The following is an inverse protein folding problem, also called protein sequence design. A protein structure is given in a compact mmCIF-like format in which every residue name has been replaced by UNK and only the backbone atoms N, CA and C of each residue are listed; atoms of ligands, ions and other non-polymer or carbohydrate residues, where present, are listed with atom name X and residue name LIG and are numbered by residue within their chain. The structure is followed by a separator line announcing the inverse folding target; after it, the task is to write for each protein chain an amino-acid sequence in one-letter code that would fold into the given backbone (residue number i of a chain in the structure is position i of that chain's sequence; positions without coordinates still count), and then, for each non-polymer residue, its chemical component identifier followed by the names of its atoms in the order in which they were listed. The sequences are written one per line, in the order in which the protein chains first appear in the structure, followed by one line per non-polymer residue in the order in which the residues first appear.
data_IF_972137137316
#
_entry.id   IF_972137137316
#
_cell.length_a   1.000
_cell.length_b   1.000
_cell.length_c   1.000
_cell.angle_alpha   90.00
_cell.angle_beta   90.00
_cell.angle_gamma   90.00
#
_symmetry.space_group_name_H-M   'P 1'
#
loop_
_entity.id
_entity.type
_entity.pdbx_description
1 polymer ?
#
# COMPACT_ATOMS: atom_id res chain seq x y z
N UNK A 1 -20.35 -2.89 -7.07
CA UNK A 1 -19.40 -2.01 -6.68
C UNK A 1 -18.84 -1.99 -5.32
N UNK A 2 -19.81 -0.74 -4.50
CA UNK A 2 -19.81 -0.19 -3.06
C UNK A 2 -19.60 -1.18 -1.79
N UNK A 3 -19.87 -2.33 -1.91
CA UNK A 3 -19.28 -3.71 -0.50
C UNK A 3 -17.89 -3.47 -1.23
N UNK A 4 -17.53 -3.95 -2.71
CA UNK A 4 -15.91 -4.35 -2.24
C UNK A 4 -15.15 -3.55 -1.79
N UNK A 5 -15.30 -2.47 -2.17
CA UNK A 5 -14.67 -0.94 -1.72
C UNK A 5 -14.76 -0.73 -0.16
N UNK A 6 -15.83 -1.00 0.21
CA UNK A 6 -15.56 -0.90 1.64
C UNK A 6 -14.98 -2.26 2.33
N UNK A 7 -14.99 -3.41 1.88
CA UNK A 7 -14.37 -4.34 2.65
C UNK A 7 -12.63 -3.99 2.02
N UNK A 8 -12.18 -3.90 0.88
CA UNK A 8 -10.61 -3.34 0.61
C UNK A 8 -10.30 -2.29 1.74
N UNK A 9 -11.51 -1.41 1.73
CA UNK A 9 -10.68 -0.28 2.61
C UNK A 9 -10.61 -0.65 4.08
N UNK A 10 -11.50 -1.43 4.44
CA UNK A 10 -11.39 -2.22 5.95
C UNK A 10 -10.15 -3.26 6.37
N UNK A 11 -9.79 -3.81 5.15
CA UNK A 11 -8.96 -4.53 4.96
C UNK A 11 -7.34 -3.69 5.18
N UNK A 12 -7.44 -2.71 4.23
CA UNK A 12 -6.34 -1.91 3.98
C UNK A 12 -6.17 -0.96 5.42
N UNK A 13 -7.41 -0.99 6.23
CA UNK A 13 -6.91 -0.17 7.46
C UNK A 13 -6.82 -1.24 8.20
N UNK A 14 -6.87 -2.23 8.50
CA UNK A 14 -6.45 -3.12 9.45
C UNK A 14 -4.91 -3.49 9.66
N UNK A 15 -4.12 -3.82 7.89
CA UNK A 15 -2.67 -3.40 7.96
C UNK A 15 -2.11 -2.22 8.06
N UNK A 16 -3.00 -1.30 8.09
CA UNK A 16 -2.46 0.03 8.47
C UNK A 16 -2.13 0.60 9.74
N UNK A 17 -3.36 -0.13 10.75
CA UNK A 17 -3.04 -0.54 12.47
C UNK A 17 -2.32 -0.86 12.89
N UNK A 18 -2.00 -2.44 12.10
CA UNK A 18 -1.01 -3.15 12.59
C UNK A 18 0.31 -2.27 12.63
N UNK A 19 0.82 -1.60 10.93
CA UNK A 19 1.88 -1.11 10.85
C UNK A 19 2.16 0.50 11.73
N UNK A 20 1.24 0.51 12.07
CA UNK A 20 1.12 1.68 13.19
C UNK A 20 1.78 1.84 14.58
N UNK A 21 0.82 0.56 15.22
CA UNK A 21 1.31 -0.02 16.29
C UNK A 21 2.98 -0.64 16.20
N UNK A 22 3.86 -0.93 15.29
CA UNK A 22 4.94 -0.90 15.30
C UNK A 22 5.85 0.69 15.43
N UNK A 23 5.04 1.42 15.83
CA UNK A 23 5.37 2.83 16.33
C UNK A 23 6.27 3.79 14.94
N UNK A 24 5.52 3.23 13.71
CA UNK A 24 6.13 4.18 12.17
C UNK A 24 5.32 5.56 12.16
N UNK A 25 5.30 6.44 11.54
CA UNK A 25 4.63 7.30 11.40
C UNK A 25 4.00 7.06 10.58
N UNK A 26 2.97 8.33 10.33
CA UNK A 26 1.92 7.85 8.72
C UNK A 26 2.35 7.81 7.32
N UNK A 27 3.50 8.92 7.55
CA UNK A 27 3.80 9.11 6.20
C UNK A 27 5.15 7.67 6.10
N UNK A 28 5.55 6.95 6.71
CA UNK A 28 6.58 6.14 6.43
C UNK A 28 5.70 4.82 6.33
N UNK A 29 4.14 4.75 6.69
CA UNK A 29 3.54 3.45 6.34
C UNK A 29 3.05 3.61 5.23
N UNK A 30 2.54 4.78 4.47
CA UNK A 30 1.91 5.40 2.88
C UNK A 30 3.09 5.34 2.46
N UNK A 31 4.02 5.22 2.62
CA UNK A 31 5.64 5.16 1.51
C UNK A 31 5.76 3.32 1.27
N UNK A 32 5.06 2.68 2.55
CA UNK A 32 5.12 1.13 2.08
C UNK A 32 4.21 0.46 1.24
N UNK A 33 2.82 1.52 1.43
CA UNK A 33 1.84 1.39 0.36
C UNK A 33 2.15 1.70 -1.38
N UNK A 34 3.10 3.25 -1.15
CA UNK A 34 3.70 3.16 -2.40
C UNK A 34 4.28 2.44 -3.08
N UNK A 35 5.42 2.22 -2.16
CA UNK A 35 6.47 0.82 -2.82
C UNK A 35 5.78 -0.24 -3.34
N UNK A 36 4.90 -1.00 -2.72
CA UNK A 36 3.93 -2.32 -2.97
C UNK A 36 3.64 -1.90 -4.28
N UNK A 37 3.05 -0.70 -4.34
CA UNK A 37 2.25 -0.27 -5.93
C UNK A 37 2.87 -0.57 -7.38
N UNK A 38 4.32 0.41 -6.63
CA UNK A 38 5.09 0.87 -7.43
C UNK A 38 5.85 -0.77 -8.12
N UNK A 39 6.24 -1.59 -7.37
CA UNK A 39 6.81 -2.43 -7.58
C UNK A 39 5.70 -3.50 -8.33
N UNK A 40 4.76 -3.78 -7.70
CA UNK A 40 3.10 -3.97 -8.49
C UNK A 40 2.96 -4.11 -9.60
N UNK A 41 2.80 -2.44 -9.81
CA UNK A 41 2.21 -2.42 -10.65
C UNK A 41 3.45 -1.70 -12.57
N UNK A 42 4.80 -2.32 -11.99
CA UNK A 42 5.69 -1.70 -12.54
C UNK A 42 6.03 -0.44 -12.95
N UNK A 43 5.72 0.45 -12.02
CA UNK A 43 5.76 1.66 -12.54
C UNK A 43 6.93 2.58 -12.34
N UNK A 44 7.80 2.60 -13.81
CA UNK A 44 9.42 3.41 -13.49
C UNK A 44 9.04 4.55 -13.66
N UNK A 45 8.01 5.06 -14.21
CA UNK A 45 8.06 6.46 -14.51
C UNK A 45 6.45 7.12 -14.26
N UNK A 46 5.94 7.87 -13.26
CA UNK A 46 4.53 8.33 -12.65
C UNK A 46 4.58 9.80 -12.55
N UNK A 47 3.43 10.02 -12.29
CA UNK A 47 2.94 11.52 -12.42
C UNK A 47 2.71 11.57 -10.76
N UNK A 48 2.65 12.14 -9.31
CA UNK A 48 1.88 12.82 -8.35
C UNK A 48 0.35 11.95 -8.39
N UNK A 49 -0.66 12.79 -9.20
CA UNK A 49 -1.83 12.53 -9.33
C UNK A 49 -1.96 11.06 -9.79
N UNK A 50 -0.97 10.41 -10.86
CA UNK A 50 -0.86 8.76 -11.00
C UNK A 50 -1.06 8.06 -10.29
N UNK A 51 -0.34 8.27 -9.15
CA UNK A 51 0.30 7.50 -8.24
C UNK A 51 -0.95 7.82 -7.13
N UNK A 52 -1.28 8.80 -6.81
CA UNK A 52 -2.48 9.01 -5.80
C UNK A 52 -3.80 8.20 -6.55
N UNK A 53 -3.64 8.36 -7.36
CA UNK A 53 -5.29 8.01 -8.07
C UNK A 53 -5.13 6.15 -7.84
N UNK A 54 -4.13 5.62 -8.21
CA UNK A 54 -4.10 4.40 -7.92
C UNK A 54 -3.62 4.14 -6.62
N UNK A 55 -3.34 4.50 -5.69
CA UNK A 55 -3.11 4.14 -4.14
C UNK A 55 -4.66 4.39 -3.61
N UNK A 56 -5.43 5.66 -3.70
CA UNK A 56 -6.95 5.34 -3.90
C UNK A 56 -7.67 4.09 -4.32
N UNK A 57 -7.28 4.09 -5.42
CA UNK A 57 -8.15 3.37 -6.07
C UNK A 57 -8.14 1.48 -5.99
N UNK A 58 -6.84 1.37 -5.53
CA UNK A 58 -6.23 0.01 -4.88
C UNK A 58 -6.62 -0.47 -3.37
N UNK A 59 -6.43 0.68 -2.43
CA UNK A 59 -6.68 0.47 -1.13
C UNK A 59 -8.20 1.00 -0.96
N UNK A 60 -8.63 1.44 -1.63
CA UNK A 60 -9.88 2.23 -0.80
C UNK A 60 -10.08 3.47 -0.23
N UNK A 61 -8.98 4.27 -0.47
CA UNK A 61 -8.51 5.29 0.50
C UNK A 61 -8.88 6.55 -0.15
N UNK A 62 -8.73 7.72 0.45
CA UNK A 62 -8.80 9.09 0.23
C UNK A 62 -8.10 10.34 0.44
N UNK A 63 -6.53 9.54 0.24
CA UNK A 63 -5.44 10.43 0.31
C UNK A 63 -5.17 11.42 -0.41
N UNK A 64 -5.21 12.84 0.12
CA UNK A 64 -4.55 14.12 -0.79
C UNK A 64 -2.99 13.52 -1.04
N UNK A 65 -3.20 14.80 -2.20
CA UNK A 65 -1.83 14.67 -3.24
C UNK A 65 -0.70 14.73 -2.07
N UNK A 66 -0.72 16.20 -1.27
CA UNK A 66 -0.13 16.50 -0.44
C UNK A 66 0.79 15.46 0.38
N UNK A 67 0.41 14.65 0.90
CA UNK A 67 0.46 13.36 1.59
C UNK A 67 1.06 12.66 1.05
N UNK A 68 0.58 12.19 0.05
CA UNK A 68 1.64 11.07 -1.08
C UNK A 68 2.99 11.65 -1.48
N UNK A 69 2.83 12.86 -2.25
CA UNK A 69 4.35 13.76 -2.32
C UNK A 69 5.00 13.77 -0.79
N UNK A 70 4.74 14.24 0.03
CA UNK A 70 5.66 13.73 1.72
C UNK A 70 5.92 12.35 1.82
N UNK A 71 5.27 11.54 1.45
CA UNK A 71 5.24 10.33 1.53
C UNK A 71 6.46 9.50 0.59
N UNK A 72 6.35 9.88 -0.63
CA UNK A 72 7.40 9.90 -1.88
C UNK A 72 8.71 10.41 -1.57
N UNK A 73 8.84 11.48 -0.88
CA UNK A 73 10.00 11.87 -0.55
C UNK A 73 10.96 11.31 0.35
N UNK A 74 10.42 10.21 0.91
CA UNK A 74 11.01 9.29 1.94
C UNK A 74 11.32 7.68 1.61
N UNK A 75 10.93 7.83 -0.10
CA UNK A 75 11.93 6.83 -0.86
C UNK A 75 13.15 6.86 -1.19
N UNK A 76 14.03 6.38 -0.84
CA UNK A 76 15.50 6.72 -1.77
C UNK A 76 15.81 6.62 -2.47
N UNK A 77 14.87 5.58 -3.55
CA UNK A 77 15.08 5.12 -4.60
C UNK A 77 14.18 5.83 -5.93
N UNK A 78 13.88 6.70 -5.26
CA UNK A 78 12.63 7.88 -6.42
C UNK A 78 13.06 9.12 -6.57
N UNK A 79 13.73 9.27 -7.90
CA UNK A 79 13.85 10.99 -8.15
C UNK A 79 12.53 11.45 -8.78
N UNK A 80 12.68 12.93 -8.34
CA UNK A 80 12.09 13.43 -8.91
C UNK A 80 12.55 14.45 -9.42
N UNK A 81 11.98 14.82 -11.29
CA UNK A 81 12.52 15.54 -12.20
C UNK A 81 11.31 15.90 -12.72
N UNK A 82 11.07 17.65 -12.46
CA UNK A 82 9.81 18.52 -12.80
C UNK A 82 8.49 17.75 -12.29
N UNK A 83 7.49 17.18 -12.69
CA UNK A 83 6.64 16.84 -12.54
C UNK A 83 6.24 15.32 -12.78
N UNK A 84 7.47 14.46 -12.97
CA UNK A 84 8.00 13.09 -13.32
C UNK A 84 8.31 12.93 -12.03
N UNK A 85 8.25 11.48 -11.48
CA UNK A 85 8.84 11.05 -10.84
C UNK A 85 9.30 9.27 -11.30
N UNK A 86 10.38 8.97 -11.28
CA UNK A 86 11.53 8.10 -11.35
C UNK A 86 12.17 7.07 -10.72
N UNK A 87 11.84 5.89 -10.74
CA UNK A 87 12.57 4.73 -10.05
C UNK A 87 13.74 4.69 -10.71
N UNK A 88 14.77 4.22 -9.38
CA UNK A 88 16.11 3.81 -9.84
C UNK A 88 16.08 1.87 -10.45
N UNK A 89 16.64 1.82 -11.63
CA UNK A 89 16.38 0.63 -11.79
C UNK A 89 17.62 -0.27 -11.48
N UNK A 90 18.44 0.25 -10.19
CA UNK A 90 18.98 -0.50 -9.55
C UNK A 90 18.43 -0.99 -8.24
N UNK A 91 16.99 -0.88 -8.17
CA UNK A 91 16.41 -1.27 -6.94
C UNK A 91 15.81 -2.91 -7.34
N UNK A 92 16.50 -3.47 -8.46
CA UNK A 92 15.80 -5.01 -9.02
C UNK A 92 17.00 -5.66 -8.35
N UNK A 93 18.02 -5.26 -7.84
CA UNK A 93 19.07 -6.60 -6.70
C UNK A 93 18.98 -6.76 -5.65
N UNK A 94 18.45 -5.74 -5.12
CA UNK A 94 18.03 -6.18 -3.11
C UNK A 94 16.90 -6.87 -3.07
N UNK A 95 15.99 -7.02 -3.80
CA UNK A 95 14.98 -7.57 -3.66
C UNK A 95 14.87 -8.95 -3.53
N UNK A 96 16.08 -9.52 -3.90
CA UNK A 96 16.11 -11.36 -3.79
C UNK A 96 15.94 -11.62 -2.15
N UNK A 97 16.67 -10.82 -0.99
CA UNK A 97 16.02 -10.89 -0.10
C UNK A 97 14.80 -10.68 0.78
N UNK A 98 14.20 -9.78 0.03
CA UNK A 98 12.69 -9.64 -0.36
C UNK A 98 11.65 -10.54 -0.08
N UNK A 99 11.73 -12.08 -1.12
CA UNK A 99 10.82 -12.52 -1.05
C UNK A 99 10.85 -13.96 -0.46
N UNK A 100 11.13 -14.04 0.76
CA UNK A 100 11.14 -14.78 2.49
C UNK A 100 9.80 -13.91 3.40
N UNK A 101 10.18 -12.32 3.22
CA UNK A 101 9.07 -11.66 3.78
C UNK A 101 8.02 -11.34 2.85
N UNK A 102 7.94 -11.66 1.56
CA UNK A 102 6.84 -11.52 0.59
C UNK A 102 5.87 -12.45 0.94
N UNK A 103 6.58 -13.78 0.97
CA UNK A 103 5.23 -14.79 1.31
C UNK A 103 5.17 -14.52 2.85
N UNK A 104 6.06 -14.17 3.56
CA UNK A 104 5.48 -14.50 5.25
C UNK A 104 4.29 -13.00 4.93
N UNK A 105 4.55 -12.07 4.38
CA UNK A 105 3.85 -10.72 4.35
C UNK A 105 2.51 -11.10 3.46
N UNK A 106 2.42 -11.69 2.26
CA UNK A 106 1.39 -12.33 1.50
C UNK A 106 0.62 -13.07 1.96
N UNK A 107 0.99 -14.41 2.55
CA UNK A 107 0.59 -15.05 3.74
C UNK A 107 -0.57 -14.43 4.87
N UNK A 108 0.11 -13.52 5.52
CA UNK A 108 -0.66 -12.76 6.31
C UNK A 108 -1.24 -12.02 6.32
N UNK A 109 -1.14 -11.21 5.01
CA UNK A 109 -1.86 -10.21 4.66
C UNK A 109 -3.31 -11.06 4.00
N UNK A 110 -3.26 -11.61 3.08
CA UNK A 110 -4.42 -12.73 2.82
C UNK A 110 -5.23 -13.20 3.79
N UNK A 111 -4.14 -13.64 5.43
CA UNK A 111 -4.84 -14.51 6.20
C UNK A 111 -5.84 -13.33 7.32
N UNK A 112 -5.16 -12.28 7.58
CA UNK A 112 -5.58 -11.11 8.38
C UNK A 112 -7.22 -10.92 6.69
N UNK A 113 -6.97 -10.54 5.80
CA UNK A 113 -8.12 -10.00 5.01
C UNK A 113 -9.23 -10.85 4.89
N UNK A 114 -8.77 -12.24 5.06
CA UNK A 114 -9.59 -13.78 5.22
C UNK A 114 -10.31 -13.93 6.33
N UNK A 115 -9.50 -13.60 7.49
CA UNK A 115 -10.44 -13.53 8.68
C UNK A 115 -11.37 -12.63 9.41
N UNK A 116 -10.93 -11.42 8.37
CA UNK A 116 -11.80 -9.73 8.84
C UNK A 116 -12.77 -10.76 7.65
N UNK A 117 -12.68 -10.80 6.31
CA UNK A 117 -13.95 -11.22 6.00
C UNK A 117 -14.29 -12.69 6.24
N UNK A 118 -14.10 -13.22 6.77
CA UNK A 118 -14.98 -14.50 7.67
C UNK A 118 -15.33 -13.64 9.14
N UNK A 119 -14.83 -12.88 9.67
CA UNK A 119 -15.21 -12.27 11.09
C UNK A 119 -16.73 -11.90 10.68
N UNK A 120 -16.40 -11.02 9.16
CA UNK A 120 -17.46 -9.92 9.03
C UNK A 120 -18.58 -10.88 8.87
N UNK A 121 -18.67 -12.12 8.03
CA UNK A 121 -19.81 -12.87 7.10
C UNK A 121 -20.65 -13.82 8.53
N UNK A 122 -19.70 -14.22 9.40
CA UNK A 122 -20.34 -14.82 11.03
C UNK A 122 -21.07 -14.07 11.85
N UNK A 123 -20.35 -13.05 12.06
CA UNK A 123 -21.05 -11.65 12.08
C UNK A 123 -22.68 -11.31 12.25
N UNK A 124 -23.01 -11.09 10.53
CA UNK A 124 -24.06 -10.92 10.17
C UNK A 124 -24.71 -12.27 9.90
N UNK A 125 -24.71 -13.54 10.52
CA UNK A 125 -25.66 -14.49 10.62
C UNK A 125 -26.33 -14.53 12.32
N UNK A 126 -25.76 -13.70 12.81
CA UNK A 126 -26.54 -13.65 14.66
C UNK A 126 -27.89 -12.21 14.25
N UNK A 127 -27.95 -11.65 13.12
CA UNK A 127 -28.77 -10.53 13.26
C UNK A 127 -30.37 -10.71 12.59
#
# INVERSE_FOLDING_TARGET
MERLKQITSLASLAVFRELYNSQTDIYAIISRFLNEIISTNGKYNFTLTEITNLLNDSFGFTIPEAVVSTSLGRLDHITKERDIFSVDKEFERTSNDVSSLKDMSLQKSSDIVDGLINYIEKKKTYV
#
